data_IF_594234540676
#
_entry.id   IF_594234540676
#
_cell.length_a   1.000
_cell.length_b   1.000
_cell.length_c   1.000
_cell.angle_alpha   90.00
_cell.angle_beta   90.00
_cell.angle_gamma   90.00
#
_symmetry.space_group_name_H-M   'P 1'
#
loop_
_entity.id
_entity.type
_entity.pdbx_description
1 polymer ?
#
# COMPACT_ATOMS: atom_id res chain seq x y z
N UNK A 1 14.92 -36.60 58.38
CA UNK A 1 16.59 -36.60 57.28
C UNK A 1 16.40 -36.96 55.88
N UNK A 2 16.02 -35.87 55.14
CA UNK A 2 16.96 -35.16 54.55
C UNK A 2 17.05 -36.33 53.47
N UNK A 3 16.83 -35.95 51.96
CA UNK A 3 17.36 -34.98 51.15
C UNK A 3 16.41 -34.86 49.66
N UNK A 4 15.95 -34.03 50.11
CA UNK A 4 15.58 -33.27 48.41
C UNK A 4 16.53 -33.42 47.41
N UNK A 5 16.37 -33.63 46.33
CA UNK A 5 16.87 -33.16 45.16
C UNK A 5 16.08 -33.36 43.88
N UNK A 6 15.70 -31.98 44.03
CA UNK A 6 14.40 -31.36 42.49
C UNK A 6 15.48 -30.76 41.66
N UNK A 7 16.32 -31.57 40.98
CA UNK A 7 17.18 -30.82 39.77
C UNK A 7 16.30 -30.26 39.01
N UNK A 8 16.69 -29.19 38.85
CA UNK A 8 16.01 -28.37 37.55
C UNK A 8 16.76 -28.38 36.44
N UNK A 9 15.88 -28.80 35.49
CA UNK A 9 16.50 -28.57 34.44
C UNK A 9 15.44 -27.37 33.20
N UNK A 10 15.84 -26.33 32.72
CA UNK A 10 15.59 -25.27 31.92
C UNK A 10 15.70 -25.61 31.14
N UNK A 11 15.17 -24.53 30.18
CA UNK A 11 14.94 -24.35 28.47
C UNK A 11 14.39 -25.33 27.83
N UNK A 12 13.40 -24.43 26.39
CA UNK A 12 13.33 -23.14 25.99
C UNK A 12 11.95 -22.91 25.60
N UNK A 13 11.83 -21.08 26.39
CA UNK A 13 10.70 -20.35 25.38
C UNK A 13 11.41 -20.49 23.94
N UNK A 14 11.51 -20.90 23.05
CA UNK A 14 11.27 -20.62 21.78
C UNK A 14 10.48 -19.42 21.15
N UNK A 15 11.26 -18.34 21.95
CA UNK A 15 10.63 -17.09 21.24
C UNK A 15 10.64 -16.62 20.10
N UNK A 16 10.02 -17.53 19.24
CA UNK A 16 10.23 -16.76 17.42
C UNK A 16 9.77 -15.34 17.79
N UNK A 17 10.43 -14.54 17.54
CA UNK A 17 10.06 -12.75 17.57
C UNK A 17 9.66 -13.07 15.94
N UNK A 18 8.62 -12.83 15.04
CA UNK A 18 8.10 -13.03 14.22
C UNK A 18 8.47 -11.45 13.83
N UNK A 19 9.50 -10.91 13.48
CA UNK A 19 9.51 -9.51 13.00
C UNK A 19 8.32 -9.14 11.96
N UNK A 20 7.31 -8.91 11.95
CA UNK A 20 6.96 -8.46 10.52
C UNK A 20 7.60 -7.13 10.54
N UNK A 21 8.30 -7.08 9.13
CA UNK A 21 8.95 -6.90 8.14
C UNK A 21 7.48 -5.62 7.76
N UNK A 22 7.11 -4.74 8.22
CA UNK A 22 6.47 -3.18 7.73
C UNK A 22 7.24 -2.66 6.62
N UNK A 23 6.99 -3.34 5.60
CA UNK A 23 7.26 -3.26 4.25
C UNK A 23 6.46 -1.88 4.34
N UNK A 24 6.65 -0.74 4.15
CA UNK A 24 5.65 0.25 3.67
C UNK A 24 5.77 -0.30 2.11
N UNK A 25 4.41 -0.69 1.92
CA UNK A 25 4.43 -0.94 0.62
C UNK A 25 4.65 0.72 -0.10
N UNK A 26 5.54 1.05 -0.73
CA UNK A 26 5.20 1.86 -1.43
C UNK A 26 4.40 2.34 -2.62
N UNK A 27 3.57 3.34 -2.21
CA UNK A 27 2.08 3.13 -2.87
C UNK A 27 2.10 4.07 -4.05
N UNK A 28 2.11 3.91 -4.78
CA UNK A 28 1.75 4.91 -5.98
C UNK A 28 0.51 5.50 -5.37
N UNK A 29 -0.07 6.62 -5.77
CA UNK A 29 -1.19 7.32 -6.27
C UNK A 29 -1.36 8.38 -7.11
N UNK A 30 -2.49 8.64 -8.10
CA UNK A 30 -2.32 9.74 -9.06
C UNK A 30 -3.95 10.08 -8.88
N UNK A 31 -3.94 11.56 -9.55
CA UNK A 31 -5.06 12.32 -9.35
C UNK A 31 -5.42 12.83 -11.02
N UNK A 32 -6.25 12.18 -11.80
CA UNK A 32 -6.43 12.74 -13.15
C UNK A 32 -8.02 13.50 -13.20
N UNK A 33 -7.72 14.70 -14.07
CA UNK A 33 -8.53 15.76 -14.04
C UNK A 33 -8.74 16.14 -15.96
N UNK A 34 -10.16 16.14 -16.11
CA UNK A 34 -10.09 16.58 -17.48
C UNK A 34 -10.48 18.22 -17.14
N UNK A 35 -11.12 19.05 -18.33
CA UNK A 35 -11.34 20.62 -18.54
C UNK A 35 -12.47 21.17 -18.17
N UNK A 36 -13.63 20.03 -18.19
CA UNK A 36 -14.77 20.04 -17.44
C UNK A 36 -15.12 19.97 -16.05
N UNK A 37 -14.13 19.43 -14.97
CA UNK A 37 -13.90 19.23 -14.23
C UNK A 37 -14.49 17.54 -13.99
N UNK A 38 -14.23 16.69 -14.82
CA UNK A 38 -14.32 15.73 -14.10
C UNK A 38 -13.21 14.69 -13.57
N UNK A 39 -13.13 13.93 -12.79
CA UNK A 39 -11.61 13.51 -11.75
C UNK A 39 -11.62 11.94 -11.81
N UNK A 40 -10.53 11.33 -11.64
CA UNK A 40 -10.34 10.07 -11.58
C UNK A 40 -8.89 10.02 -10.70
N UNK A 41 -9.19 8.39 -9.85
CA UNK A 41 -8.28 8.74 -9.05
C UNK A 41 -7.48 7.50 -8.55
N UNK A 42 -6.12 7.31 -8.16
CA UNK A 42 -5.96 6.07 -7.92
C UNK A 42 -4.94 5.69 -6.80
N UNK A 43 -5.00 4.56 -6.16
CA UNK A 43 -4.28 4.64 -4.71
C UNK A 43 -3.57 3.14 -4.39
N UNK A 44 -2.85 2.96 -3.58
CA UNK A 44 -2.21 1.47 -3.24
C UNK A 44 -1.59 0.72 -4.35
N UNK A 45 -1.53 1.39 -5.58
CA UNK A 45 -0.55 0.85 -6.27
C UNK A 45 0.73 0.25 -5.84
N UNK A 46 1.80 -0.83 -6.69
CA UNK A 46 3.33 -1.10 -6.61
C UNK A 46 3.86 -0.25 -7.78
N UNK A 47 3.70 -0.07 -8.80
CA UNK A 47 3.89 0.67 -9.72
C UNK A 47 3.14 2.29 -10.08
N UNK A 48 3.67 3.18 -10.42
CA UNK A 48 3.14 4.54 -11.06
C UNK A 48 2.55 4.17 -12.20
N UNK A 49 2.79 3.28 -13.18
CA UNK A 49 2.04 3.21 -14.77
C UNK A 49 0.83 2.73 -14.62
N UNK A 50 0.82 1.52 -13.36
CA UNK A 50 -0.54 1.07 -13.06
C UNK A 50 -1.27 2.20 -12.40
N UNK A 51 -1.40 3.08 -11.49
CA UNK A 51 -1.94 3.62 -10.60
C UNK A 51 -2.16 4.77 -11.74
N UNK A 52 -1.37 5.38 -12.62
CA UNK A 52 -1.78 6.35 -13.83
C UNK A 52 -2.74 6.18 -14.22
N UNK A 53 -2.34 5.06 -15.30
CA UNK A 53 -3.46 4.40 -15.86
C UNK A 53 -5.33 4.03 -15.21
N UNK A 54 -5.22 3.64 -14.19
CA UNK A 54 -6.39 3.58 -13.26
C UNK A 54 -6.99 5.28 -13.00
N UNK A 55 -6.10 5.85 -12.67
CA UNK A 55 -6.71 7.51 -12.84
C UNK A 55 -6.50 7.48 -13.45
N UNK A 56 -6.49 7.74 -15.13
CA UNK A 56 -7.27 8.30 -16.43
C UNK A 56 -8.68 7.20 -16.88
N UNK A 57 -8.12 6.25 -16.67
CA UNK A 57 -9.73 5.41 -16.83
C UNK A 57 -10.52 6.02 -16.19
N UNK A 58 -10.40 6.05 -14.70
CA UNK A 58 -11.66 6.83 -14.17
C UNK A 58 -12.08 8.12 -14.15
N UNK A 59 -11.06 8.94 -14.73
CA UNK A 59 -11.64 10.02 -15.21
C UNK A 59 -12.71 10.16 -16.49
N UNK A 60 -11.72 9.17 -17.43
CA UNK A 60 -12.30 9.44 -18.62
C UNK A 60 -13.75 8.42 -18.70
N UNK A 61 -13.89 7.33 -17.95
CA UNK A 61 -15.48 7.00 -17.50
C UNK A 61 -16.52 8.07 -17.38
N UNK A 62 -16.10 9.09 -16.36
CA UNK A 62 -16.75 9.93 -15.78
C UNK A 62 -16.81 11.17 -16.62
N UNK A 63 -15.94 11.15 -17.88
CA UNK A 63 -15.74 12.41 -18.78
C UNK A 63 -17.32 12.32 -19.95
N UNK A 64 -17.13 13.51 -20.53
CA UNK A 64 -18.13 13.69 -22.14
C UNK A 64 -17.00 12.92 -23.02
N UNK A 65 -17.52 12.52 -24.30
CA UNK A 65 -16.46 11.59 -24.93
C UNK A 65 -15.18 13.27 -26.07
N UNK A 66 -15.73 14.32 -25.46
CA UNK A 66 -15.12 15.72 -26.18
C UNK A 66 -14.15 16.18 -25.38
N UNK A 67 -13.89 15.65 -23.96
CA UNK A 67 -12.66 15.87 -22.64
C UNK A 67 -12.08 15.70 -22.52
N UNK A 68 -10.06 16.23 -22.75
CA UNK A 68 -9.32 15.33 -22.01
C UNK A 68 -9.09 14.98 -20.82
N UNK A 69 -8.68 14.19 -20.30
CA UNK A 69 -8.13 13.80 -18.82
C UNK A 69 -6.30 13.69 -19.04
N UNK A 70 -6.11 14.51 -17.58
CA UNK A 70 -4.57 14.81 -17.54
C UNK A 70 -5.05 14.83 -16.46
N UNK A 71 -3.27 13.80 -16.01
CA UNK A 71 -2.99 13.54 -14.65
C UNK A 71 -2.35 15.12 -13.85
N UNK A 72 -2.62 15.45 -12.90
CA UNK A 72 -2.67 16.90 -12.03
C UNK A 72 -1.75 16.16 -11.06
N UNK A 73 -1.21 14.79 -10.29
CA UNK A 73 -0.81 14.72 -9.18
C UNK A 73 -0.40 13.22 -9.28
N UNK A 74 0.70 12.71 -8.94
CA UNK A 74 1.12 11.34 -9.15
C UNK A 74 2.37 11.57 -8.28
N UNK A 75 2.21 10.59 -6.83
CA UNK A 75 3.17 10.48 -6.14
C UNK A 75 3.37 9.01 -5.41
N UNK A 76 4.40 8.39 -4.83
CA UNK A 76 4.90 7.73 -4.49
C UNK A 76 4.51 7.77 -2.76
N UNK A 77 3.47 6.99 -1.81
CA UNK A 77 3.00 7.33 -0.58
C UNK A 77 4.32 6.88 0.32
N UNK A 78 5.06 7.61 0.59
CA UNK A 78 6.28 7.13 1.26
C UNK A 78 6.24 7.20 3.34
#
# INVERSE_FOLDING_TARGET
>A
MTTTLRTGLAALVLATAFTASTTSALAWGCIAVSEEGSYGYSYSYDDEGDAREKALTECANRTTEESVCEITECDEND
#
